data_IF_130189616292
#
_entry.id   IF_130189616292
#
_cell.length_a   1.000
_cell.length_b   1.000
_cell.length_c   1.000
_cell.angle_alpha   90.00
_cell.angle_beta   90.00
_cell.angle_gamma   90.00
#
_symmetry.space_group_name_H-M   'P 1'
#
loop_
_entity.id
_entity.type
_entity.pdbx_description
1 polymer ?
#
# COMPACT_ATOMS: atom_id res chain seq x y z
N UNK A 1 -48.24 15.98 -22.85
CA UNK A 1 -47.65 15.26 -21.42
C UNK A 1 -47.17 16.47 -20.89
N UNK A 2 -47.51 16.00 -19.16
CA UNK A 2 -47.83 16.99 -18.01
C UNK A 2 -46.38 17.65 -17.82
N UNK A 3 -46.02 18.76 -17.81
CA UNK A 3 -45.16 19.60 -17.27
C UNK A 3 -44.51 19.24 -15.85
N UNK A 4 -45.45 19.12 -14.99
CA UNK A 4 -45.58 18.72 -13.29
C UNK A 4 -44.79 16.91 -13.35
N UNK A 5 -45.38 16.36 -14.15
CA UNK A 5 -44.82 14.75 -13.96
C UNK A 5 -43.34 14.83 -14.22
N UNK A 6 -42.88 15.33 -15.44
CA UNK A 6 -41.28 15.32 -15.57
C UNK A 6 -40.52 15.70 -14.80
N UNK A 7 -41.06 16.81 -13.41
CA UNK A 7 -40.50 17.46 -12.45
C UNK A 7 -40.56 16.52 -11.64
N UNK A 8 -41.48 15.74 -11.08
CA UNK A 8 -41.83 15.20 -10.17
C UNK A 8 -40.92 13.45 -10.57
N UNK A 9 -40.26 13.38 -11.83
CA UNK A 9 -39.81 12.66 -12.34
C UNK A 9 -37.90 12.31 -11.80
N UNK A 10 -38.02 13.25 -12.34
CA UNK A 10 -36.67 14.30 -12.24
C UNK A 10 -36.00 14.17 -10.73
N UNK A 11 -37.14 15.15 -9.33
CA UNK A 11 -36.88 14.94 -8.23
C UNK A 11 -36.58 13.32 -7.88
N UNK A 12 -37.50 12.47 -8.45
CA UNK A 12 -37.55 11.28 -7.49
C UNK A 12 -36.38 10.88 -8.11
N UNK A 13 -35.24 10.75 -9.30
CA UNK A 13 -34.52 10.08 -9.99
C UNK A 13 -32.84 10.72 -9.20
N UNK A 14 -33.06 11.93 -9.02
CA UNK A 14 -31.92 12.44 -7.74
C UNK A 14 -31.80 12.07 -6.91
N UNK A 15 -33.03 12.07 -5.95
CA UNK A 15 -33.19 11.27 -4.75
C UNK A 15 -32.55 10.04 -4.25
N UNK A 16 -33.10 9.45 -5.48
CA UNK A 16 -32.80 7.94 -5.61
C UNK A 16 -31.14 7.71 -5.73
N UNK A 17 -30.65 9.06 -6.55
CA UNK A 17 -28.82 8.71 -7.18
C UNK A 17 -28.22 9.09 -5.79
N UNK A 18 -28.50 10.42 -4.68
CA UNK A 18 -27.91 10.77 -3.30
C UNK A 18 -27.96 9.32 -2.61
N UNK A 19 -29.69 8.44 -2.24
CA UNK A 19 -29.83 7.43 -1.89
C UNK A 19 -28.34 6.33 -1.80
N UNK A 20 -28.17 6.13 -3.36
CA UNK A 20 -27.16 5.34 -3.52
C UNK A 20 -25.87 5.63 -3.88
N UNK A 21 -25.35 6.98 -2.66
CA UNK A 21 -24.06 6.80 -2.77
C UNK A 21 -24.04 6.85 -0.91
N UNK A 22 -24.28 5.10 -0.77
CA UNK A 22 -24.08 4.82 0.48
C UNK A 22 -22.57 4.03 0.42
N UNK A 23 -21.95 4.76 1.38
CA UNK A 23 -20.18 4.45 1.77
C UNK A 23 -19.83 3.50 1.02
N UNK A 24 -18.99 3.47 0.66
CA UNK A 24 -17.90 2.56 0.03
C UNK A 24 -16.57 2.40 1.29
N UNK A 25 -16.97 1.84 2.57
CA UNK A 25 -15.96 1.43 3.65
C UNK A 25 -15.37 0.21 3.42
N UNK A 26 -14.73 -0.53 2.33
CA UNK A 26 -14.35 -1.09 1.80
C UNK A 26 -12.53 -1.15 2.39
N UNK A 27 -12.49 -0.13 2.98
CA UNK A 27 -10.61 0.11 2.81
C UNK A 27 -10.15 -0.12 4.31
N UNK A 28 -10.54 -1.57 4.93
CA UNK A 28 -9.67 -2.24 5.89
C UNK A 28 -8.44 -2.13 5.95
N UNK A 29 -7.48 -2.85 6.87
CA UNK A 29 -6.51 -3.06 6.66
C UNK A 29 -6.61 -4.81 6.08
N UNK A 30 -5.99 -4.89 5.53
CA UNK A 30 -6.29 -6.31 4.48
C UNK A 30 -4.88 -7.10 4.62
N UNK A 31 -3.87 -6.72 5.69
CA UNK A 31 -2.57 -7.17 5.67
C UNK A 31 -2.67 -7.16 7.28
N UNK A 32 -1.80 -8.72 8.16
CA UNK A 32 -1.51 -8.37 9.16
C UNK A 32 -0.60 -7.30 10.04
N UNK A 33 -0.24 -6.67 10.91
CA UNK A 33 0.60 -6.20 11.21
C UNK A 33 1.77 -6.30 11.21
N UNK A 34 2.94 -6.08 11.23
CA UNK A 34 4.38 -6.49 11.17
C UNK A 34 4.32 -7.60 12.61
N UNK A 35 4.10 -7.62 13.80
CA UNK A 35 3.80 -9.25 14.77
C UNK A 35 3.16 -10.12 14.47
N UNK A 36 1.75 -9.79 14.11
CA UNK A 36 0.80 -10.53 13.42
C UNK A 36 1.04 -11.31 12.16
N UNK A 37 1.89 -11.56 11.91
CA UNK A 37 2.25 -12.34 10.50
C UNK A 37 1.79 -14.26 10.64
N UNK A 38 1.47 -14.65 10.20
CA UNK A 38 1.24 -16.42 10.67
C UNK A 38 2.12 -16.82 10.54
N UNK A 39 3.15 -17.97 11.27
CA UNK A 39 4.34 -18.44 11.02
C UNK A 39 4.01 -20.13 11.02
N UNK A 40 4.38 -20.33 9.32
CA UNK A 40 4.33 -21.79 8.77
C UNK A 40 5.52 -22.62 8.73
N UNK A 41 5.65 -23.79 9.25
CA UNK A 41 6.54 -24.67 7.74
C UNK A 41 6.39 -24.74 6.75
N UNK A 42 7.48 -24.37 5.45
CA UNK A 42 7.50 -24.19 4.50
C UNK A 42 6.39 -25.54 3.89
N UNK A 43 6.27 -26.86 4.70
CA UNK A 43 5.80 -27.62 3.81
C UNK A 43 4.00 -28.18 3.94
N UNK A 44 3.33 -27.08 5.26
CA UNK A 44 2.85 -26.56 5.50
C UNK A 44 1.93 -25.23 3.83
N UNK A 45 2.74 -24.56 3.46
CA UNK A 45 2.04 -23.65 2.66
C UNK A 45 2.76 -24.40 1.37
N UNK A 46 2.97 -25.62 1.17
CA UNK A 46 3.16 -25.97 -0.20
C UNK A 46 4.64 -25.92 -0.62
N UNK A 47 5.48 -25.13 0.19
CA UNK A 47 6.69 -24.71 -0.63
C UNK A 47 7.65 -26.11 -0.33
N UNK A 48 8.73 -26.07 -1.10
CA UNK A 48 9.94 -26.66 -1.24
C UNK A 48 11.06 -25.64 -0.48
N UNK A 49 11.33 -26.64 0.64
CA UNK A 49 12.58 -25.90 1.81
C UNK A 49 13.46 -25.46 1.61
N UNK A 50 14.21 -26.61 0.76
CA UNK A 50 15.50 -26.14 0.53
C UNK A 50 15.48 -24.82 -0.91
N UNK A 51 14.48 -24.89 -1.90
CA UNK A 51 14.03 -23.43 -2.80
C UNK A 51 14.21 -22.29 -1.96
N UNK A 52 12.69 -22.49 -1.07
CA UNK A 52 13.03 -20.95 0.33
C UNK A 52 14.17 -20.89 0.76
N UNK A 53 14.75 -21.68 1.19
CA UNK A 53 16.16 -20.95 1.52
C UNK A 53 16.91 -20.31 1.02
N UNK A 54 17.47 -21.08 0.02
CA UNK A 54 18.09 -20.45 -1.24
C UNK A 54 17.56 -18.90 -1.48
N UNK A 55 16.45 -18.74 -1.69
CA UNK A 55 15.98 -17.51 -1.95
C UNK A 55 15.65 -16.05 -0.90
N UNK A 56 15.74 -16.95 0.41
CA UNK A 56 15.92 -15.89 1.71
C UNK A 56 17.24 -15.77 1.59
N UNK A 57 17.93 -16.99 1.47
CA UNK A 57 19.82 -16.41 1.65
C UNK A 57 20.24 -15.41 0.61
N UNK A 58 19.88 -15.94 -0.74
CA UNK A 58 19.90 -14.59 -1.55
C UNK A 58 19.80 -13.23 -1.53
N UNK A 59 18.15 -13.10 -1.11
CA UNK A 59 17.49 -11.67 -0.56
C UNK A 59 18.26 -11.12 0.45
N UNK A 60 18.89 -11.63 1.57
CA UNK A 60 19.92 -11.35 2.72
C UNK A 60 21.14 -11.07 1.94
N UNK A 61 21.52 -11.61 1.49
CA UNK A 61 22.96 -11.42 0.76
C UNK A 61 23.48 -10.09 -0.36
N UNK A 62 21.92 -9.86 -0.86
CA UNK A 62 21.47 -8.51 -1.60
C UNK A 62 21.29 -7.33 -1.21
N UNK A 63 21.04 -7.75 -0.24
CA UNK A 63 20.11 -6.16 0.83
C UNK A 63 21.02 -4.95 1.08
N UNK A 64 20.78 -4.52 0.99
CA UNK A 64 21.63 -3.18 0.64
C UNK A 64 22.20 -2.55 2.22
N UNK A 65 23.25 -2.27 2.55
CA UNK A 65 24.01 -1.62 2.98
C UNK A 65 23.96 -0.03 3.97
N UNK A 66 22.97 0.43 3.26
CA UNK A 66 22.34 1.81 3.26
C UNK A 66 21.37 2.15 4.69
N UNK A 67 21.46 2.49 6.28
CA UNK A 67 20.74 2.61 6.81
C UNK A 67 19.04 3.02 6.01
N UNK A 68 17.99 2.49 7.25
CA UNK A 68 17.04 2.83 6.84
C UNK A 68 15.78 3.72 6.63
N UNK A 69 16.88 4.69 7.53
CA UNK A 69 16.68 6.02 7.32
C UNK A 69 17.14 6.61 6.02
N UNK A 70 15.90 6.96 5.52
CA UNK A 70 16.35 7.47 4.00
C UNK A 70 16.98 8.50 3.79
N UNK A 71 16.97 9.35 4.60
CA UNK A 71 17.07 11.04 4.94
C UNK A 71 18.71 10.73 5.08
N UNK A 72 19.45 9.51 6.27
CA UNK A 72 21.06 9.73 6.71
C UNK A 72 21.32 8.66 5.36
N UNK A 73 21.07 7.92 4.98
CA UNK A 73 21.00 6.98 3.42
C UNK A 73 21.71 8.28 2.33
N UNK A 74 20.93 9.33 2.89
CA UNK A 74 20.90 9.85 1.02
C UNK A 74 21.98 10.95 1.48
N UNK A 75 22.21 11.60 2.43
CA UNK A 75 23.38 11.91 2.62
C UNK A 75 24.60 11.86 3.06
N UNK A 76 24.55 10.37 3.20
CA UNK A 76 25.91 9.65 3.18
C UNK A 76 26.38 9.54 1.53
N UNK A 77 25.80 9.25 0.53
CA UNK A 77 26.11 9.05 -0.66
C UNK A 77 25.88 10.41 -1.00
N UNK A 78 24.86 11.57 -1.01
CA UNK A 78 24.83 12.76 -2.32
C UNK A 78 24.97 13.98 -1.65
N UNK A 79 25.44 13.79 -0.11
CA UNK A 79 25.77 14.72 0.74
C UNK A 79 26.63 15.68 0.41
N UNK A 80 27.78 15.13 -0.74
CA UNK A 80 28.62 16.17 -1.14
C UNK A 80 29.00 16.75 -2.56
N UNK A 81 27.30 15.82 -3.40
CA UNK A 81 27.44 16.21 -4.56
C UNK A 81 26.87 17.77 -4.44
N UNK A 82 26.81 19.08 -5.67
CA UNK A 82 25.99 19.67 -6.04
C UNK A 82 24.64 19.69 -6.24
N UNK A 83 24.09 20.31 -5.41
CA UNK A 83 22.45 20.06 -5.38
C UNK A 83 21.96 18.22 -5.02
N UNK A 84 22.56 17.89 -3.86
CA UNK A 84 22.60 16.78 -3.26
C UNK A 84 21.45 17.03 -2.03
N UNK A 85 20.44 18.06 -2.16
CA UNK A 85 19.69 18.59 -0.85
C UNK A 85 18.45 17.23 -0.95
N UNK A 86 17.99 16.89 0.24
CA UNK A 86 17.27 15.68 0.46
C UNK A 86 15.95 16.40 -0.01
N UNK A 87 15.30 16.50 -1.11
CA UNK A 87 14.14 16.69 -1.57
C UNK A 87 12.71 15.69 -1.63
N UNK A 88 11.98 15.91 -0.96
CA UNK A 88 10.79 15.41 -0.92
C UNK A 88 10.27 14.73 0.33
N UNK A 89 9.23 13.14 0.21
CA UNK A 89 8.96 12.81 1.60
C UNK A 89 10.16 11.82 2.32
N UNK A 90 10.41 12.08 2.95
CA UNK A 90 11.81 10.86 3.29
C UNK A 90 10.84 10.30 4.72
N UNK A 91 10.67 9.09 4.68
CA UNK A 91 10.54 7.90 5.48
C UNK A 91 11.62 7.84 6.55
N UNK A 92 11.31 7.86 8.17
CA UNK A 92 12.41 7.62 8.99
C UNK A 92 12.23 6.53 9.64
#
# INVERSE_FOLDING_TARGET
MNPKIFRQFHFGIVIFSCLFSASVFAQGIYYPTADSWERRPPAQAKLDAGRLKEAVDFAVQSESKAPRNLELAHYQTFGREPFGEAVGAFRE
#
